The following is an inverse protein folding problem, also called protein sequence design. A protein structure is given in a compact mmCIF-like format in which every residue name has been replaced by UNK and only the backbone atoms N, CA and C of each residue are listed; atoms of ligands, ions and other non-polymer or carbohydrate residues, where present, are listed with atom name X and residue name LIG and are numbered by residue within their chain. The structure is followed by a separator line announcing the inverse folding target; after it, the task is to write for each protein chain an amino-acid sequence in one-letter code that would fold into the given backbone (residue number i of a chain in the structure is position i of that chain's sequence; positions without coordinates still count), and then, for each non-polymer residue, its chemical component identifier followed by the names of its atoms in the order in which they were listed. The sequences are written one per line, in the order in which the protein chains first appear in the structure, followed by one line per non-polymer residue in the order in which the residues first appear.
data_IF_491946304656
#
_entry.id   IF_491946304656
#
_cell.length_a   1.000
_cell.length_b   1.000
_cell.length_c   1.000
_cell.angle_alpha   90.00
_cell.angle_beta   90.00
_cell.angle_gamma   90.00
#
_symmetry.space_group_name_H-M   'P 1'
#
loop_
_entity.id
_entity.type
_entity.pdbx_description
1 polymer ?
#
# COMPACT_ATOMS: atom_id res chain seq x y z
N UNK A 1 46.29 -4.78 45.79
CA UNK A 1 45.55 -3.42 46.08
C UNK A 1 46.22 -2.76 45.05
N UNK A 2 45.21 -2.67 44.02
CA UNK A 2 45.44 -0.98 43.16
C UNK A 2 44.07 -1.59 42.00
N UNK A 3 43.01 -0.36 41.87
CA UNK A 3 41.94 -1.30 40.76
C UNK A 3 42.31 0.10 40.16
N UNK A 4 42.16 0.00 38.87
CA UNK A 4 41.95 0.51 37.46
C UNK A 4 40.24 0.55 37.14
N UNK A 5 39.14 1.37 37.27
CA UNK A 5 37.77 1.22 36.46
C UNK A 5 37.90 1.96 34.80
N UNK A 6 37.71 1.69 33.86
CA UNK A 6 37.09 2.07 32.69
C UNK A 6 35.74 2.32 33.01
N UNK A 7 35.66 4.22 33.01
CA UNK A 7 34.48 4.61 33.07
C UNK A 7 33.84 4.83 31.66
N UNK A 8 32.91 4.27 30.46
CA UNK A 8 32.43 4.65 29.26
C UNK A 8 31.49 5.87 29.56
N UNK A 9 31.56 7.31 29.84
CA UNK A 9 30.31 7.65 30.01
C UNK A 9 30.19 8.79 28.65
N UNK A 10 29.15 8.14 28.22
CA UNK A 10 28.41 9.23 26.69
C UNK A 10 27.89 10.38 27.31
N UNK A 11 28.30 11.75 26.59
CA UNK A 11 27.83 12.94 26.99
C UNK A 11 26.64 13.66 26.40
N UNK A 12 26.30 14.00 27.32
CA UNK A 12 24.35 14.60 27.00
C UNK A 12 24.99 15.75 25.92
N UNK A 13 25.91 16.60 25.70
CA UNK A 13 26.33 17.45 25.33
C UNK A 13 26.48 17.42 23.41
N UNK A 14 27.11 16.27 23.37
CA UNK A 14 26.78 15.46 21.92
C UNK A 14 25.05 15.45 20.92
N UNK A 15 24.52 14.56 22.07
CA UNK A 15 23.22 14.58 21.73
C UNK A 15 22.29 15.81 21.18
N UNK A 16 23.07 17.14 21.79
CA UNK A 16 22.22 18.24 21.52
C UNK A 16 22.93 19.37 20.49
N UNK A 17 23.90 19.36 20.60
CA UNK A 17 24.72 19.47 18.85
C UNK A 17 24.39 18.66 17.53
N UNK A 18 23.98 17.76 17.75
CA UNK A 18 23.28 16.34 16.10
C UNK A 18 21.90 17.27 16.07
N UNK A 19 21.49 17.54 17.02
CA UNK A 19 19.70 18.14 16.98
C UNK A 19 19.47 19.69 16.38
N UNK A 20 20.48 20.21 16.97
CA UNK A 20 21.04 21.81 16.33
C UNK A 20 21.40 21.87 14.61
N UNK A 21 22.03 20.87 14.80
CA UNK A 21 22.62 20.89 13.08
C UNK A 21 21.69 20.44 12.51
N UNK A 22 20.71 19.43 12.71
CA UNK A 22 19.18 19.19 12.26
C UNK A 22 18.09 20.20 11.90
N UNK A 23 18.27 21.21 12.56
CA UNK A 23 17.18 21.70 12.81
C UNK A 23 17.89 23.28 11.84
N UNK A 24 18.85 23.56 11.89
CA UNK A 24 19.72 24.34 10.98
C UNK A 24 19.59 23.60 9.17
N UNK A 25 19.60 22.57 9.48
CA UNK A 25 19.90 22.11 7.87
C UNK A 25 18.31 22.04 7.53
N UNK A 26 17.75 21.40 8.15
CA UNK A 26 15.93 21.34 7.72
C UNK A 26 15.25 23.05 7.56
N UNK A 27 15.99 23.89 8.14
CA UNK A 27 15.64 25.66 7.61
C UNK A 27 15.93 26.18 6.54
N UNK A 28 17.55 25.93 5.88
CA UNK A 28 18.27 26.15 5.03
C UNK A 28 17.25 25.71 3.50
N UNK A 29 16.99 24.16 3.60
CA UNK A 29 16.68 23.24 3.02
C UNK A 29 15.26 23.88 2.23
N UNK A 30 14.62 24.51 3.39
CA UNK A 30 13.17 24.82 3.68
C UNK A 30 13.22 26.38 3.22
N UNK A 31 14.25 27.49 3.17
CA UNK A 31 14.33 28.90 2.82
C UNK A 31 14.70 28.96 1.03
N UNK A 32 15.51 27.64 0.91
CA UNK A 32 15.89 28.07 -0.49
C UNK A 32 14.98 28.03 -2.14
N UNK A 33 14.13 26.80 -1.79
CA UNK A 33 13.40 26.76 -2.50
C UNK A 33 11.73 27.46 -2.56
N UNK A 34 11.46 28.44 -1.33
CA UNK A 34 11.08 29.33 -1.17
C UNK A 34 11.40 30.94 -1.77
N UNK A 35 12.97 30.96 -2.01
CA UNK A 35 13.82 32.15 -2.69
C UNK A 35 13.56 32.33 -3.79
N UNK A 36 13.95 30.88 -4.33
CA UNK A 36 13.31 30.54 -5.75
C UNK A 36 12.39 30.50 -6.72
N UNK A 37 11.34 30.69 -5.96
CA UNK A 37 9.68 30.52 -6.38
C UNK A 37 9.34 32.31 -6.43
N UNK A 38 9.82 32.97 -5.46
CA UNK A 38 9.90 34.18 -5.49
C UNK A 38 10.28 35.27 -6.67
N UNK A 39 11.79 34.61 -6.72
CA UNK A 39 12.24 34.74 -8.32
C UNK A 39 11.45 34.38 -9.52
N UNK A 40 11.47 33.39 -9.33
CA UNK A 40 10.05 32.87 -10.63
C UNK A 40 9.01 33.66 -10.78
N UNK A 41 8.31 34.21 -9.58
CA UNK A 41 7.13 35.04 -10.02
C UNK A 41 7.27 36.59 -10.59
N UNK A 42 8.69 37.20 -10.02
CA UNK A 42 9.12 38.16 -10.17
C UNK A 42 9.37 38.33 -11.83
N UNK A 43 10.22 37.09 -12.51
CA UNK A 43 10.35 36.96 -13.42
C UNK A 43 8.93 36.87 -14.94
N UNK A 44 8.22 36.20 -14.42
CA UNK A 44 6.60 36.09 -14.76
C UNK A 44 6.25 37.57 -14.96
N UNK A 45 6.58 38.49 -14.04
CA UNK A 45 6.14 39.57 -14.08
C UNK A 45 6.28 40.32 -15.03
N UNK A 46 7.82 40.56 -14.91
CA UNK A 46 8.98 41.09 -15.96
C UNK A 46 8.82 40.57 -17.63
N UNK A 47 7.89 39.42 -17.83
CA UNK A 47 7.59 39.01 -19.19
C UNK A 47 6.45 39.21 -19.67
N UNK A 48 5.37 39.72 -18.84
CA UNK A 48 4.09 39.94 -19.09
C UNK A 48 4.04 41.31 -19.45
N UNK A 49 4.87 41.95 -19.71
CA UNK A 49 4.49 43.63 -19.70
C UNK A 49 5.04 44.71 -21.30
N UNK A 50 4.69 43.49 -22.20
CA UNK A 50 5.07 44.32 -23.45
C UNK A 50 3.92 43.41 -24.26
N UNK A 51 2.53 44.18 -24.91
CA UNK A 51 1.63 44.67 -25.83
C UNK A 51 2.25 45.54 -27.20
N UNK A 52 1.73 45.46 -28.37
CA UNK A 52 0.41 45.04 -28.39
C UNK A 52 0.21 44.16 -30.04
N UNK A 53 -1.02 43.58 -30.17
CA UNK A 53 -1.94 43.53 -31.40
C UNK A 53 -2.88 42.82 -31.53
N UNK A 54 -3.96 43.54 -31.81
CA UNK A 54 -5.47 43.02 -31.79
C UNK A 54 -6.27 42.60 -32.57
N UNK A 55 -7.25 40.87 -33.29
CA UNK A 55 -8.20 41.10 -34.25
C UNK A 55 -8.45 39.63 -33.52
N UNK A 56 -10.00 38.86 -33.52
CA UNK A 56 -10.97 39.75 -34.33
C UNK A 56 -12.51 39.55 -33.70
N UNK A 57 -13.68 39.65 -33.35
CA UNK A 57 -14.72 40.14 -34.94
C UNK A 57 -15.63 39.41 -35.40
N UNK A 58 -16.39 39.42 -34.76
CA UNK A 58 -18.16 38.79 -34.69
C UNK A 58 -18.84 37.48 -35.25
N UNK A 59 -19.55 37.19 -35.14
CA UNK A 59 -21.30 37.38 -34.56
C UNK A 59 -22.02 36.20 -34.59
N UNK A 60 -22.45 35.91 -33.63
CA UNK A 60 -23.67 34.58 -33.80
C UNK A 60 -24.60 34.72 -34.75
N UNK A 61 -25.83 34.15 -34.99
CA UNK A 61 -27.29 33.58 -33.55
C UNK A 61 -27.32 31.98 -33.82
N UNK A 62 -28.28 31.39 -33.03
CA UNK A 62 -28.75 29.86 -33.43
C UNK A 62 -30.29 30.12 -33.94
N UNK A 63 -31.20 29.24 -34.17
CA UNK A 63 -31.77 28.57 -33.79
C UNK A 63 -32.34 27.39 -34.54
N UNK A 64 -32.48 26.18 -33.49
CA UNK A 64 -33.93 25.08 -33.60
C UNK A 64 -34.25 24.78 -35.32
N UNK A 65 -34.45 23.09 -35.00
CA UNK A 65 -35.47 22.26 -35.33
C UNK A 65 -34.85 20.49 -35.83
N UNK A 66 -35.49 20.01 -35.08
CA UNK A 66 -35.70 18.46 -35.29
C UNK A 66 -37.53 18.49 -36.06
N UNK A 67 -37.73 17.41 -36.67
CA UNK A 67 -37.57 16.02 -36.47
C UNK A 67 -37.48 15.39 -37.60
N UNK A 68 -37.80 13.71 -37.44
CA UNK A 68 -37.94 12.84 -38.64
C UNK A 68 -36.87 11.79 -39.13
N UNK A 69 -36.39 10.75 -38.73
CA UNK A 69 -37.20 9.88 -39.34
C UNK A 69 -36.45 8.96 -40.67
N UNK A 70 -35.08 7.68 -40.20
CA UNK A 70 -34.85 6.83 -41.20
C UNK A 70 -35.38 5.55 -40.57
N UNK A 71 -36.09 4.89 -40.46
CA UNK A 71 -36.87 3.22 -40.32
C UNK A 71 -35.70 2.84 -41.13
N UNK A 72 -34.36 1.64 -40.89
CA UNK A 72 -34.50 0.71 -41.12
C UNK A 72 -34.28 0.06 -39.82
N UNK A 73 -34.62 -1.47 -39.58
CA UNK A 73 -34.02 -2.02 -38.27
C UNK A 73 -33.63 -3.29 -38.81
N UNK A 74 -32.49 -3.85 -38.36
CA UNK A 74 -32.60 -5.36 -38.21
C UNK A 74 -31.40 -5.41 -37.12
N UNK A 75 -31.36 -6.09 -35.53
CA UNK A 75 -30.86 -6.50 -34.82
C UNK A 75 -31.59 -7.36 -33.60
N UNK A 76 -31.63 -8.38 -33.79
CA UNK A 76 -30.43 -10.01 -33.59
C UNK A 76 -30.89 -9.68 -32.25
N UNK A 77 -30.71 -11.37 -31.42
CA UNK A 77 -30.17 -11.72 -30.23
C UNK A 77 -30.54 -10.57 -28.89
N UNK A 78 -31.79 -10.85 -28.35
CA UNK A 78 -32.18 -10.42 -26.75
C UNK A 78 -30.72 -10.98 -25.95
N UNK A 79 -30.06 -10.02 -25.83
CA UNK A 79 -29.03 -9.92 -24.63
C UNK A 79 -29.92 -10.27 -23.47
N UNK A 80 -29.60 -10.63 -22.55
CA UNK A 80 -30.73 -10.88 -20.95
C UNK A 80 -30.16 -9.33 -20.73
N UNK A 81 -31.13 -8.95 -20.54
CA UNK A 81 -30.91 -7.16 -19.84
C UNK A 81 -30.32 -7.88 -18.55
N UNK A 82 -28.97 -7.46 -17.97
CA UNK A 82 -28.29 -7.91 -16.68
C UNK A 82 -29.27 -7.47 -15.61
N UNK A 83 -29.64 -7.76 -14.87
CA UNK A 83 -30.99 -6.89 -14.15
C UNK A 83 -30.44 -6.02 -13.25
N UNK A 84 -30.80 -4.97 -13.42
CA UNK A 84 -30.68 -3.42 -12.58
C UNK A 84 -30.62 -3.98 -11.09
N UNK A 85 -29.84 -4.72 -10.72
CA UNK A 85 -29.30 -5.48 -9.49
C UNK A 85 -29.41 -4.23 -8.50
N UNK A 86 -30.14 -3.59 -7.67
CA UNK A 86 -30.04 -2.74 -6.42
C UNK A 86 -28.79 -2.48 -6.02
N UNK A 87 -27.56 -1.43 -6.23
CA UNK A 87 -26.51 -1.76 -5.40
C UNK A 87 -26.78 -2.63 -4.33
N UNK A 88 -26.18 -3.59 -3.88
CA UNK A 88 -26.29 -4.64 -2.27
C UNK A 88 -26.03 -3.43 -1.39
N UNK A 89 -26.72 -2.60 -0.31
CA UNK A 89 -26.45 -1.96 0.48
C UNK A 89 -25.49 -2.83 1.28
N UNK A 90 -24.74 -3.66 1.39
CA UNK A 90 -23.42 -4.00 1.84
C UNK A 90 -23.32 -3.21 3.10
N UNK A 91 -23.19 -3.47 4.42
CA UNK A 91 -22.66 -2.49 5.19
C UNK A 91 -20.89 -2.65 5.25
N UNK A 92 -20.15 -1.77 5.33
CA UNK A 92 -18.60 -1.51 5.24
C UNK A 92 -18.09 -3.14 6.38
N UNK A 93 -17.07 -3.58 5.55
CA UNK A 93 -16.61 -4.73 6.49
C UNK A 93 -15.79 -4.04 8.31
N UNK A 94 -15.81 -5.17 8.81
CA UNK A 94 -15.49 -4.92 10.53
C UNK A 94 -14.13 -4.60 10.39
N UNK A 95 -13.53 -3.59 10.80
CA UNK A 95 -12.36 -2.97 10.83
C UNK A 95 -11.13 -4.14 11.23
N UNK A 96 -10.33 -4.55 10.73
CA UNK A 96 -9.22 -5.65 10.95
C UNK A 96 -8.98 -5.59 12.76
N UNK A 97 -8.67 -6.64 13.26
CA UNK A 97 -8.31 -6.10 14.24
C UNK A 97 -6.69 -5.63 14.83
N UNK A 98 -6.74 -5.17 16.18
CA UNK A 98 -5.50 -4.18 16.71
C UNK A 98 -4.21 -5.06 15.60
N UNK A 99 -3.10 -4.22 15.17
CA UNK A 99 -2.01 -5.15 15.18
C UNK A 99 -0.76 -5.10 15.93
N UNK A 100 -0.70 -6.00 16.34
CA UNK A 100 0.75 -5.79 17.46
C UNK A 100 2.20 -5.86 17.08
N UNK A 101 2.43 -5.89 15.74
CA UNK A 101 3.92 -5.80 15.59
C UNK A 101 4.50 -7.13 15.08
N UNK A 102 3.23 -8.53 15.56
CA UNK A 102 4.02 -9.35 15.59
C UNK A 102 4.32 -9.81 13.85
N UNK A 103 5.51 -10.50 13.38
CA UNK A 103 5.75 -11.48 11.88
C UNK A 103 4.95 -12.43 11.50
N UNK A 104 4.45 -13.56 12.72
CA UNK A 104 3.38 -14.39 12.75
C UNK A 104 2.52 -14.01 11.91
N UNK A 105 1.64 -13.15 12.76
CA UNK A 105 0.12 -12.66 12.46
C UNK A 105 0.36 -11.38 11.14
N UNK A 106 1.20 -11.11 10.92
CA UNK A 106 1.23 -9.97 9.86
C UNK A 106 0.49 -10.56 8.42
N UNK A 107 0.94 -11.62 7.66
CA UNK A 107 0.35 -11.93 6.91
C UNK A 107 -1.16 -11.89 6.54
N UNK A 108 -1.83 -12.37 7.99
CA UNK A 108 -3.10 -12.90 7.84
C UNK A 108 -3.95 -11.31 7.95
N UNK A 109 -3.22 -10.03 8.61
CA UNK A 109 -3.53 -9.45 9.64
C UNK A 109 -3.72 -8.08 7.79
N UNK A 110 -3.09 -8.23 6.87
CA UNK A 110 -2.17 -7.18 6.29
C UNK A 110 -3.31 -8.03 4.90
N UNK A 111 -3.71 -8.97 5.20
CA UNK A 111 -4.92 -9.42 3.69
C UNK A 111 -6.27 -8.86 4.13
N UNK A 112 -6.31 -9.35 5.38
CA UNK A 112 -7.76 -8.61 5.86
C UNK A 112 -8.09 -6.59 5.31
N UNK A 113 -6.63 -6.15 6.02
CA UNK A 113 -6.76 -4.84 5.94
C UNK A 113 -6.55 -4.21 4.56
N UNK A 114 -5.79 -5.31 3.06
CA UNK A 114 -6.08 -5.59 2.14
C UNK A 114 -7.49 -5.42 1.44
N UNK A 115 -8.25 -6.44 1.85
CA UNK A 115 -10.01 -6.92 1.27
C UNK A 115 -10.54 -5.99 2.08
N UNK A 116 -10.04 -4.79 2.93
CA UNK A 116 -11.07 -3.67 3.86
C UNK A 116 -10.56 -2.32 2.41
N UNK A 117 -9.18 -2.07 2.28
CA UNK A 117 -9.55 -1.31 1.45
C UNK A 117 -9.85 -1.22 0.46
N UNK A 118 -9.57 -2.73 -0.55
CA UNK A 118 -10.10 -3.26 -2.04
C UNK A 118 -11.84 -2.67 -1.77
N UNK A 119 -12.26 -3.16 -0.71
CA UNK A 119 -13.98 -3.17 -0.76
C UNK A 119 -14.86 -2.05 -0.20
N UNK A 120 -13.62 -1.56 0.18
CA UNK A 120 -14.44 -0.03 1.56
C UNK A 120 -13.75 1.18 0.86
N UNK A 121 -13.51 1.17 0.09
CA UNK A 121 -12.32 2.37 -0.15
C UNK A 121 -13.56 3.47 -0.53
N UNK A 122 -15.07 3.47 -1.18
CA UNK A 122 -15.72 3.67 -1.99
C UNK A 122 -16.86 4.60 -0.21
N UNK A 123 -16.63 4.08 1.10
CA UNK A 123 -17.03 4.55 1.98
C UNK A 123 -16.00 5.59 2.63
N UNK A 124 -15.23 5.87 2.37
CA UNK A 124 -13.97 6.83 2.60
C UNK A 124 -14.07 7.87 2.19
N UNK A 125 -13.42 9.35 2.36
CA UNK A 125 -13.09 10.74 1.55
C UNK A 125 -11.78 10.85 1.02
N UNK A 126 -11.03 9.60 0.33
CA UNK A 126 -9.98 9.31 -0.38
C UNK A 126 -9.05 8.88 0.31
N UNK A 127 -7.73 8.97 -0.58
CA UNK A 127 -6.44 8.24 0.12
C UNK A 127 -6.23 8.71 1.90
N UNK A 128 -6.56 9.40 2.01
CA UNK A 128 -5.94 10.27 3.21
C UNK A 128 -6.88 9.82 4.96
N UNK A 129 -8.39 9.78 4.49
CA UNK A 129 -9.16 8.48 5.46
C UNK A 129 -8.11 7.29 5.66
N UNK A 130 -8.14 6.52 4.28
CA UNK A 130 -7.78 4.78 4.34
C UNK A 130 -6.49 5.17 4.99
N UNK A 131 -5.55 6.38 5.00
CA UNK A 131 -4.27 6.65 6.02
C UNK A 131 -4.43 6.48 7.16
N UNK A 132 -5.46 7.36 7.54
CA UNK A 132 -5.93 6.98 9.01
C UNK A 132 -6.24 5.77 9.09
N UNK A 133 -7.46 5.23 8.58
CA UNK A 133 -7.76 3.73 8.81
C UNK A 133 -6.32 2.80 9.02
N UNK A 134 -5.95 2.90 8.31
CA UNK A 134 -4.66 1.87 8.48
C UNK A 134 -3.86 1.95 9.98
N UNK A 135 -3.91 3.30 10.13
CA UNK A 135 -2.69 3.83 11.31
C UNK A 135 -3.18 3.50 12.73
N UNK A 136 -4.91 3.18 12.41
CA UNK A 136 -5.65 3.34 13.82
C UNK A 136 -6.29 1.75 13.77
N UNK A 137 -5.71 1.24 12.90
CA UNK A 137 -5.76 -0.92 13.19
C UNK A 137 -4.13 -1.02 13.52
N UNK A 138 -3.16 -0.22 14.24
CA UNK A 138 -1.90 -0.47 14.19
C UNK A 138 -2.11 -0.39 15.97
N UNK A 139 -1.37 -0.82 17.01
CA UNK A 139 -1.47 -0.71 18.35
C UNK A 139 -0.04 0.24 18.18
N UNK A 140 0.14 0.23 19.43
CA UNK A 140 1.14 1.53 19.56
C UNK A 140 2.66 1.46 19.30
N UNK A 141 3.10 -0.20 19.40
CA UNK A 141 4.49 -0.39 18.96
C UNK A 141 4.45 -0.36 17.32
N UNK A 142 3.67 -1.05 16.33
CA UNK A 142 3.78 -0.39 15.15
C UNK A 142 3.60 0.94 15.06
N UNK A 143 2.33 1.96 15.85
CA UNK A 143 2.48 3.16 14.93
C UNK A 143 4.27 3.79 15.27
N UNK A 144 4.80 3.35 16.68
CA UNK A 144 5.94 4.30 16.94
C UNK A 144 6.72 3.89 15.44
N UNK A 145 6.97 2.70 15.24
CA UNK A 145 7.55 2.33 14.28
C UNK A 145 7.14 3.25 12.85
N UNK A 146 6.46 3.03 12.84
CA UNK A 146 6.12 3.94 11.16
C UNK A 146 5.93 5.90 11.29
N UNK A 147 5.75 6.15 12.67
CA UNK A 147 5.41 7.29 12.85
C UNK A 147 6.24 8.29 11.94
N UNK A 148 7.18 8.17 11.63
CA UNK A 148 8.29 9.21 10.83
C UNK A 148 7.66 9.28 9.36
N UNK A 149 6.92 7.67 8.69
CA UNK A 149 6.77 7.67 7.36
C UNK A 149 5.75 8.17 7.55
N UNK A 150 4.71 7.83 8.67
CA UNK A 150 3.35 8.19 8.08
C UNK A 150 3.17 9.55 8.90
N UNK A 151 4.15 10.57 9.27
CA UNK A 151 3.76 11.68 9.49
C UNK A 151 4.28 12.62 7.99
N UNK A 152 4.73 12.06 7.11
CA UNK A 152 5.71 12.46 6.04
C UNK A 152 4.47 12.22 4.72
N UNK A 153 3.35 11.43 4.85
CA UNK A 153 2.48 11.42 4.16
C UNK A 153 3.46 10.30 3.03
N UNK A 154 3.80 9.18 3.36
CA UNK A 154 4.73 8.41 2.41
C UNK A 154 5.62 9.26 1.19
N UNK A 155 5.89 8.52 0.10
CA UNK A 155 6.71 9.46 -1.45
C UNK A 155 5.74 10.37 -1.58
N UNK A 156 6.34 11.39 -1.71
CA UNK A 156 5.26 12.87 -1.96
C UNK A 156 4.42 13.55 -1.53
N UNK A 157 4.45 13.06 -0.11
CA UNK A 157 3.46 13.33 0.80
C UNK A 157 1.51 12.70 -0.05
N UNK A 158 1.45 12.29 -0.68
CA UNK A 158 -0.07 11.74 -1.28
C UNK A 158 -0.79 11.26 -0.41
N UNK A 159 -0.32 10.45 0.78
CA UNK A 159 -0.69 9.78 1.89
C UNK A 159 -1.79 8.70 1.22
N UNK A 160 -1.03 7.85 0.11
CA UNK A 160 -1.50 6.23 -0.19
C UNK A 160 -1.70 5.81 0.50
N UNK A 161 -2.80 5.41 0.69
CA UNK A 161 -3.09 3.88 1.89
C UNK A 161 -2.07 2.66 0.89
N UNK A 162 -1.79 2.65 0.00
CA UNK A 162 -1.20 1.35 -0.36
C UNK A 162 0.66 1.74 -0.46
N UNK A 163 1.51 2.90 -0.58
CA UNK A 163 2.69 2.86 -0.20
C UNK A 163 2.57 2.68 1.58
N UNK A 164 1.51 3.36 2.36
CA UNK A 164 1.62 2.83 4.06
C UNK A 164 1.80 0.82 3.83
N UNK A 165 0.58 0.91 2.99
CA UNK A 165 0.99 -1.14 3.37
C UNK A 165 2.09 -1.60 2.64
N UNK A 166 2.80 -0.74 1.66
CA UNK A 166 3.99 -1.53 0.82
C UNK A 166 5.35 -0.84 2.32
N UNK A 167 4.93 -0.26 3.05
CA UNK A 167 6.30 0.24 4.01
C UNK A 167 6.33 -1.01 5.31
N UNK A 168 4.78 -1.18 5.44
CA UNK A 168 4.26 -2.33 6.73
C UNK A 168 4.82 -3.64 5.80
N UNK A 169 4.47 -3.95 4.82
CA UNK A 169 5.25 -4.94 3.88
C UNK A 169 6.91 -5.29 3.88
N UNK A 170 7.51 -4.15 3.85
CA UNK A 170 8.76 -4.20 4.21
C UNK A 170 9.62 -4.61 5.71
N UNK A 171 8.60 -3.67 6.63
CA UNK A 171 8.94 -3.90 8.01
C UNK A 171 8.65 -5.13 8.10
N UNK A 172 7.56 -5.97 8.26
CA UNK A 172 6.77 -7.19 8.89
C UNK A 172 6.16 -8.06 8.17
N UNK A 173 6.82 -8.39 6.80
CA UNK A 173 6.76 -9.49 6.33
C UNK A 173 7.75 -10.17 6.10
N UNK A 174 7.82 -11.74 6.13
CA UNK A 174 8.94 -12.73 6.71
C UNK A 174 9.66 -13.30 5.48
N UNK A 175 10.72 -12.24 4.84
CA UNK A 175 11.32 -12.76 3.63
C UNK A 175 11.58 -14.01 3.16
N UNK A 176 11.78 -14.81 4.16
CA UNK A 176 12.33 -16.40 4.58
C UNK A 176 10.93 -17.45 4.73
N UNK A 177 9.78 -16.61 4.32
CA UNK A 177 8.84 -18.16 4.33
C UNK A 177 9.18 -19.20 3.03
N UNK A 178 9.18 -18.61 1.93
CA UNK A 178 9.46 -19.39 1.04
C UNK A 178 10.49 -20.31 0.93
N UNK A 179 11.84 -20.21 1.55
CA UNK A 179 12.68 -20.81 1.49
C UNK A 179 12.62 -21.77 2.68
N UNK A 180 12.22 -21.55 4.07
CA UNK A 180 11.88 -22.72 5.09
C UNK A 180 10.80 -23.36 4.82
N UNK A 181 9.73 -23.13 3.63
CA UNK A 181 8.33 -23.64 3.49
C UNK A 181 9.44 -24.57 2.00
N UNK A 182 10.02 -24.54 1.14
CA UNK A 182 10.67 -25.28 0.50
C UNK A 182 11.63 -26.18 1.03
N UNK A 183 11.87 -25.62 2.24
CA UNK A 183 12.98 -26.94 2.93
C UNK A 183 12.04 -27.55 3.83
N UNK A 184 10.90 -27.06 4.10
CA UNK A 184 9.67 -27.95 5.08
C UNK A 184 9.59 -29.25 3.91
N UNK A 185 9.01 -28.82 2.75
CA UNK A 185 8.45 -29.58 1.19
C UNK A 185 9.44 -30.91 0.74
N UNK A 186 10.93 -30.20 1.31
CA UNK A 186 11.99 -31.21 1.03
C UNK A 186 12.10 -32.42 2.31
N UNK A 187 11.65 -32.08 3.55
CA UNK A 187 11.89 -32.65 4.84
C UNK A 187 10.29 -33.84 4.72
N UNK A 188 9.14 -32.97 4.55
CA UNK A 188 8.08 -33.02 5.09
C UNK A 188 7.63 -34.71 4.57
N UNK A 189 7.50 -35.68 5.26
CA UNK A 189 7.35 -36.98 4.75
C UNK A 189 6.00 -37.46 6.03
N UNK A 190 4.60 -38.28 5.39
CA UNK A 190 3.92 -38.81 6.39
C UNK A 190 4.48 -40.17 7.20
N UNK A 191 4.39 -40.15 8.58
CA UNK A 191 4.71 -41.01 9.11
C UNK A 191 4.02 -42.16 8.87
N UNK A 192 4.50 -43.41 9.64
CA UNK A 192 3.95 -45.00 9.55
C UNK A 192 2.30 -44.84 10.31
N UNK A 193 2.38 -43.87 11.10
CA UNK A 193 1.16 -43.98 12.59
C UNK A 193 0.29 -42.79 12.13
N UNK A 194 0.63 -41.79 10.96
CA UNK A 194 -0.39 -40.42 10.91
C UNK A 194 -0.97 -40.82 9.47
N UNK A 195 -2.66 -40.34 9.99
CA UNK A 195 -3.24 -40.36 9.00
C UNK A 195 -3.27 -39.52 8.01
N UNK A 196 -3.37 -39.63 6.74
CA UNK A 196 -3.50 -38.73 5.30
C UNK A 196 -3.97 -37.30 5.71
N UNK A 197 -5.34 -37.44 6.60
CA UNK A 197 -6.43 -36.24 6.45
C UNK A 197 -5.38 -35.22 7.77
N UNK A 198 -4.54 -36.01 8.06
CA UNK A 198 -3.52 -35.12 9.52
C UNK A 198 -2.24 -34.96 9.07
N UNK A 199 -1.79 -35.46 7.74
CA UNK A 199 -0.81 -34.85 7.37
C UNK A 199 -0.88 -33.77 5.93
N UNK A 200 -2.15 -34.01 5.11
CA UNK A 200 -2.84 -33.04 4.28
C UNK A 200 -2.50 -31.75 4.30
N UNK A 201 -3.19 -30.73 5.09
CA UNK A 201 -3.30 -29.71 5.31
C UNK A 201 -1.68 -28.88 5.80
N UNK A 202 -0.97 -29.87 6.53
CA UNK A 202 0.77 -29.52 6.60
C UNK A 202 1.56 -29.39 5.53
N UNK A 203 1.11 -30.21 4.43
CA UNK A 203 1.97 -30.53 2.89
C UNK A 203 1.28 -29.42 2.27
N UNK A 204 -0.06 -28.86 1.95
CA UNK A 204 -0.95 -28.17 0.81
C UNK A 204 -0.23 -26.53 2.01
N UNK A 205 -0.01 -26.55 3.13
CA UNK A 205 0.24 -24.90 3.47
C UNK A 205 2.14 -24.94 3.23
N UNK A 206 2.84 -25.89 3.41
CA UNK A 206 4.33 -25.90 2.91
C UNK A 206 3.84 -25.86 1.70
N UNK A 207 3.40 -26.52 0.28
CA UNK A 207 3.27 -25.91 -0.78
C UNK A 207 3.13 -24.19 -1.06
N UNK A 208 1.43 -24.07 -0.39
CA UNK A 208 1.33 -22.69 -1.12
C UNK A 208 2.83 -21.52 -0.50
N UNK A 209 3.06 -22.19 0.75
CA UNK A 209 4.19 -21.25 1.33
C UNK A 209 5.58 -20.75 0.29
N UNK A 210 5.70 -22.39 -0.35
CA UNK A 210 6.65 -22.09 -1.04
C UNK A 210 6.44 -21.31 -2.54
N UNK A 211 5.51 -21.65 -2.94
CA UNK A 211 4.44 -21.17 -4.09
C UNK A 211 5.25 -22.22 -5.38
N UNK A 212 4.95 -21.52 -6.39
CA UNK A 212 4.68 -21.93 -8.08
C UNK A 212 6.20 -22.71 -8.47
N UNK A 213 6.67 -21.91 -7.61
CA UNK A 213 8.21 -22.42 -8.56
C UNK A 213 8.77 -23.76 -7.79
N UNK A 214 8.26 -24.06 -6.91
CA UNK A 214 8.03 -25.49 -6.41
C UNK A 214 7.05 -26.65 -6.90
N UNK A 215 5.76 -26.42 -7.88
CA UNK A 215 5.35 -27.42 -8.23
C UNK A 215 5.99 -28.90 -9.13
N UNK A 216 6.89 -28.80 -9.65
CA UNK A 216 7.14 -29.53 -10.13
C UNK A 216 7.96 -30.51 -9.50
N UNK A 217 8.92 -29.91 -8.13
CA UNK A 217 8.71 -30.82 -7.29
C UNK A 217 7.94 -31.67 -6.88
N UNK A 218 6.62 -31.08 -5.98
CA UNK A 218 5.19 -31.58 -5.66
C UNK A 218 4.80 -32.81 -6.26
N UNK A 219 4.80 -32.69 -7.89
CA UNK A 219 4.70 -33.50 -8.83
C UNK A 219 5.75 -35.12 -8.52
N UNK A 220 7.00 -34.92 -8.09
CA UNK A 220 8.07 -35.87 -7.84
C UNK A 220 7.81 -36.67 -6.40
N UNK A 221 7.08 -35.84 -5.76
CA UNK A 221 6.73 -36.86 -4.29
C UNK A 221 5.39 -37.17 -4.60
N UNK A 222 4.18 -36.47 -4.70
CA UNK A 222 2.87 -37.44 -4.79
C UNK A 222 3.31 -38.86 -5.86
N UNK A 223 4.25 -39.09 -6.80
CA UNK A 223 4.48 -40.27 -7.40
C UNK A 223 4.91 -41.59 -6.79
N UNK A 224 5.33 -41.22 -4.96
CA UNK A 224 5.74 -42.33 -4.44
C UNK A 224 5.14 -43.01 -3.09
N UNK A 225 4.57 -44.81 -3.44
CA UNK A 225 3.84 -45.31 -2.92
C UNK A 225 2.29 -44.89 -2.92
N UNK A 226 1.57 -45.57 -3.98
CA UNK A 226 0.65 -46.54 -4.38
C UNK A 226 1.52 -47.80 -3.64
N UNK A 227 0.73 -49.12 -3.14
CA UNK A 227 1.07 -50.14 -2.52
C UNK A 227 1.68 -50.85 -3.36
#
# INVERSE_FOLDING_TARGET
MMEQQTQSGDSPTSQHQWIDHRIHEAINASLGPLQAQLAALTQHLANSTTAPQPQEGLQPPLPTRTPSESLFGIDAAQLPQQSNGSPNKRKPLPNPPKYNGSRKGYAAWARQMRDKLELDAHYYNGNRDLWYLINSCLEEKPQQVVATFYAAGGPGGNFDPHELMRYLDRTYKDSNIQSRAATSLRTLRQREDQSLATFLPRFEQALAEAGEATGQTAQRLCSLRTP
#
